data_IF_928102923770
#
_entry.id   IF_928102923770
#
_cell.length_a   1.000
_cell.length_b   1.000
_cell.length_c   1.000
_cell.angle_alpha   90.00
_cell.angle_beta   90.00
_cell.angle_gamma   90.00
#
_symmetry.space_group_name_H-M   'P 1'
#
loop_
_entity.id
_entity.type
_entity.pdbx_description
1 polymer ?
#
# COMPACT_ATOMS: atom_id res chain seq x y z
N UNK A 1 19.69 15.64 -14.97
CA UNK A 1 18.19 15.28 -16.17
C UNK A 1 17.48 14.93 -14.77
N UNK A 2 15.93 15.21 -14.70
CA UNK A 2 14.73 15.35 -13.94
C UNK A 2 14.55 13.74 -13.74
N UNK A 3 14.70 13.71 -12.78
CA UNK A 3 14.61 11.94 -11.89
C UNK A 3 12.91 11.98 -11.45
N UNK A 4 12.31 10.96 -12.20
CA UNK A 4 10.71 11.04 -11.79
C UNK A 4 10.46 10.51 -10.29
N UNK A 5 9.80 11.28 -9.75
CA UNK A 5 8.89 10.40 -8.65
C UNK A 5 7.49 10.39 -8.37
N UNK A 6 7.36 9.63 -7.14
CA UNK A 6 6.05 9.13 -7.28
C UNK A 6 5.45 9.28 -5.37
N UNK A 7 4.44 9.28 -5.36
CA UNK A 7 3.41 9.80 -4.27
C UNK A 7 3.37 7.97 -4.01
N UNK A 8 3.34 7.02 -2.33
CA UNK A 8 2.83 6.23 -2.47
C UNK A 8 2.17 6.23 -0.78
N UNK A 9 1.16 5.31 -1.06
CA UNK A 9 0.48 5.32 0.63
C UNK A 9 0.56 3.41 1.24
N UNK A 10 1.60 3.67 2.32
CA UNK A 10 2.61 2.35 2.53
C UNK A 10 1.23 1.33 3.06
N UNK A 11 1.47 0.24 2.98
CA UNK A 11 0.75 -0.91 3.62
C UNK A 11 1.39 -1.88 4.82
N UNK A 12 0.95 -2.49 5.60
CA UNK A 12 1.93 -3.13 6.65
C UNK A 12 2.63 -3.61 5.67
N UNK A 13 3.95 -4.77 6.82
CA UNK A 13 4.76 -5.56 6.57
C UNK A 13 3.43 -7.15 6.14
N UNK A 14 3.74 -7.86 4.96
CA UNK A 14 3.19 -8.90 4.81
C UNK A 14 3.00 -10.19 5.82
N UNK A 15 1.70 -10.29 6.25
CA UNK A 15 1.27 -10.92 7.47
C UNK A 15 1.60 -12.29 6.95
N UNK A 16 0.73 -13.22 7.89
CA UNK A 16 -0.31 -14.55 6.96
C UNK A 16 -1.14 -14.64 6.08
N UNK A 17 -0.89 -15.27 5.09
CA UNK A 17 -2.05 -15.19 3.91
C UNK A 17 -3.23 -15.72 3.92
N UNK A 18 -4.36 -15.00 3.99
CA UNK A 18 -5.80 -15.76 3.82
C UNK A 18 -5.46 -17.41 3.75
N UNK A 19 -5.91 -18.37 4.43
CA UNK A 19 -5.69 -19.25 4.51
C UNK A 19 -7.06 -20.27 3.37
N UNK A 20 -7.88 -19.67 2.65
CA UNK A 20 -8.97 -20.06 1.49
C UNK A 20 -8.29 -19.02 0.15
N UNK A 21 -8.13 -18.25 0.53
CA UNK A 21 -7.79 -17.61 -1.14
C UNK A 21 -6.30 -17.46 -2.26
N UNK A 22 -5.13 -18.00 -0.49
CA UNK A 22 -3.84 -17.85 0.05
C UNK A 22 -3.12 -16.70 -0.71
N UNK A 23 -3.83 -15.51 -0.69
CA UNK A 23 -3.46 -14.75 -0.46
C UNK A 23 -3.13 -13.27 0.58
N UNK A 24 -2.01 -12.32 0.25
CA UNK A 24 -1.79 -11.67 1.66
C UNK A 24 -2.74 -10.21 1.71
N UNK A 25 -3.67 -10.52 2.77
CA UNK A 25 -4.17 -9.07 3.51
C UNK A 25 -3.40 -8.21 3.97
N UNK A 26 -3.25 -6.86 3.44
CA UNK A 26 -2.22 -5.86 3.89
C UNK A 26 -3.37 -4.74 4.34
N UNK A 27 -3.61 -4.28 5.81
CA UNK A 27 -3.96 -2.99 6.06
C UNK A 27 -3.34 -2.05 5.66
N UNK A 28 -3.49 -0.82 5.90
CA UNK A 28 -2.57 0.44 5.14
C UNK A 28 -1.85 0.69 6.41
N UNK A 29 -0.30 1.08 6.18
CA UNK A 29 0.38 1.47 7.26
C UNK A 29 -0.05 2.87 7.99
N UNK A 30 0.03 3.67 8.98
CA UNK A 30 -0.71 4.74 9.69
C UNK A 30 0.58 5.31 10.46
N UNK A 31 1.07 6.64 10.70
CA UNK A 31 1.29 7.85 10.81
C UNK A 31 0.49 8.61 11.48
N UNK A 32 0.44 9.03 12.71
CA UNK A 32 -0.06 10.22 13.39
C UNK A 32 -1.62 9.92 13.49
N UNK A 33 -2.54 8.21 13.46
CA UNK A 33 -3.65 8.35 12.72
C UNK A 33 -4.00 8.34 11.20
N UNK A 34 -3.01 8.77 10.37
CA UNK A 34 -3.49 9.06 9.27
C UNK A 34 -2.73 7.94 8.25
N UNK A 35 -3.23 7.84 7.37
CA UNK A 35 -2.46 6.76 6.20
C UNK A 35 -1.23 7.24 6.27
N UNK A 36 -0.17 6.52 6.28
CA UNK A 36 1.35 6.69 6.04
C UNK A 36 1.70 7.17 4.28
N UNK A 37 1.78 8.23 4.10
CA UNK A 37 2.32 8.47 2.72
C UNK A 37 3.81 9.08 2.86
N UNK A 38 4.42 8.72 1.29
CA UNK A 38 5.46 9.27 1.11
C UNK A 38 6.06 9.43 -0.23
N UNK A 39 7.46 10.32 -0.36
CA UNK A 39 7.37 10.60 -1.86
C UNK A 39 8.76 9.82 -2.31
N UNK A 40 8.61 9.17 -3.23
CA UNK A 40 9.64 7.97 -3.62
C UNK A 40 10.12 8.21 -4.70
N UNK A 41 11.47 8.12 -4.81
CA UNK A 41 11.96 7.87 -6.71
C UNK A 41 11.37 6.66 -6.91
N UNK A 42 10.99 6.83 -8.18
CA UNK A 42 10.39 5.37 -9.06
C UNK A 42 11.17 4.24 -9.20
N UNK A 43 12.67 4.66 -9.30
CA UNK A 43 13.41 3.31 -9.19
C UNK A 43 13.37 2.33 -7.71
N UNK A 44 12.81 2.81 -6.47
CA UNK A 44 12.05 2.09 -5.62
C UNK A 44 11.15 1.44 -5.63
N UNK A 45 10.10 1.51 -7.05
CA UNK A 45 9.32 0.76 -7.40
C UNK A 45 9.76 -0.61 -8.18
N UNK A 46 9.58 -1.64 -7.70
CA UNK A 46 10.39 -2.75 -8.44
C UNK A 46 9.49 -3.58 -9.27
N UNK A 47 8.49 -3.78 -8.58
CA UNK A 47 6.72 -4.74 -9.53
C UNK A 47 5.96 -4.59 -8.42
N UNK A 48 4.67 -5.18 -9.16
CA UNK A 48 3.41 -5.19 -8.85
C UNK A 48 3.10 -6.28 -7.66
N UNK A 49 2.20 -6.42 -6.72
CA UNK A 49 2.07 -7.57 -6.52
C UNK A 49 0.38 -7.57 -6.14
N UNK A 50 0.00 -8.95 -6.16
CA UNK A 50 -1.28 -9.62 -6.16
C UNK A 50 -2.18 -9.47 -4.49
N UNK A 51 -3.07 -8.84 -3.88
CA UNK A 51 -3.22 -8.40 -2.79
C UNK A 51 -4.57 -8.78 -2.53
N UNK A 52 -5.31 -9.43 -1.80
CA UNK A 52 -6.44 -9.55 -1.20
C UNK A 52 -7.15 -8.05 -0.93
N UNK A 53 -7.82 -7.76 -2.04
CA UNK A 53 -8.72 -6.45 -1.97
C UNK A 53 -9.56 -6.51 -0.42
N UNK A 54 -9.50 -5.33 0.07
CA UNK A 54 -11.02 -5.17 1.44
C UNK A 54 -11.46 -3.92 0.65
N UNK A 55 -12.91 -4.95 0.18
CA UNK A 55 -14.09 -4.47 -0.12
C UNK A 55 -14.64 -3.16 0.70
N UNK A 56 -15.48 -2.63 0.63
CA UNK A 56 -16.69 -1.69 1.55
C UNK A 56 -16.24 -0.50 2.41
N UNK A 57 -14.64 -0.26 1.92
CA UNK A 57 -14.44 1.37 3.05
C UNK A 57 -14.45 2.44 1.19
N UNK A 58 -14.78 3.07 1.81
CA UNK A 58 -14.91 4.55 0.98
C UNK A 58 -14.07 5.59 1.55
N UNK A 59 -12.90 6.00 0.71
CA UNK A 59 -12.24 7.59 0.85
C UNK A 59 -12.68 8.35 1.48
N UNK A 60 -12.92 9.03 2.35
CA UNK A 60 -13.17 10.28 2.58
C UNK A 60 -12.50 11.12 1.26
N UNK A 61 -13.46 11.86 0.84
CA UNK A 61 -12.45 12.74 -0.32
C UNK A 61 -12.18 14.26 0.70
N UNK A 62 -12.23 14.30 1.44
CA UNK A 62 -12.32 15.35 2.35
C UNK A 62 -11.11 15.51 3.33
#
# INVERSE_FOLDING_TARGET
TSHPLAYVEWYTPFGVPDPITKLFTVPPSTHNNHVYGEVIGVDRIVLNCHLLPKYGRRKDPT
#
